data_IF_276671819514
#
_entry.id   IF_276671819514
#
_cell.length_a   1.000
_cell.length_b   1.000
_cell.length_c   1.000
_cell.angle_alpha   90.00
_cell.angle_beta   90.00
_cell.angle_gamma   90.00
#
_symmetry.space_group_name_H-M   'P 1'
#
loop_
_entity.id
_entity.type
_entity.pdbx_description
1 polymer ?
#
# COMPACT_ATOMS: atom_id res chain seq x y z
N UNK A 1 -18.82 16.07 6.76
CA UNK A 1 -17.95 16.89 5.21
C UNK A 1 -17.40 16.00 5.19
N UNK A 2 -16.18 15.89 3.93
CA UNK A 2 -15.21 14.87 3.68
C UNK A 2 -14.36 15.86 2.73
N UNK A 3 -13.57 15.48 2.85
CA UNK A 3 -11.97 16.30 2.03
C UNK A 3 -11.50 15.07 1.55
N UNK A 4 -10.74 14.84 0.14
CA UNK A 4 -10.24 13.62 -0.48
C UNK A 4 -9.30 14.66 -1.08
N UNK A 5 -8.10 14.69 -0.82
CA UNK A 5 -6.58 14.74 -1.59
C UNK A 5 -5.69 13.72 -2.35
N UNK A 6 -5.01 14.52 -2.79
CA UNK A 6 -3.81 13.39 -3.94
C UNK A 6 -2.98 13.50 -2.78
N UNK A 7 -2.09 11.69 -2.97
CA UNK A 7 -1.37 10.84 -1.71
C UNK A 7 -0.13 12.09 -1.55
N UNK A 8 0.35 12.79 -2.86
CA UNK A 8 1.40 13.61 -2.95
C UNK A 8 1.50 14.65 -1.91
N UNK A 9 0.45 15.48 -1.97
CA UNK A 9 -0.36 16.95 -1.32
C UNK A 9 -0.57 16.35 0.07
N UNK A 10 -0.97 15.39 0.20
CA UNK A 10 -1.53 14.76 2.03
C UNK A 10 -1.14 15.37 3.17
N UNK A 11 -0.11 15.32 2.71
CA UNK A 11 0.46 16.47 4.54
C UNK A 11 0.55 17.31 4.85
N UNK A 12 0.56 18.83 3.58
CA UNK A 12 0.37 19.20 3.53
C UNK A 12 -1.03 19.80 3.84
N UNK A 13 -2.25 19.32 2.71
CA UNK A 13 -3.69 19.26 3.11
C UNK A 13 -4.47 19.08 4.42
N UNK A 14 -3.45 18.01 5.27
CA UNK A 14 -3.68 17.34 6.65
C UNK A 14 -3.30 18.38 7.69
N UNK A 15 -2.25 19.23 7.29
CA UNK A 15 -2.59 20.58 8.24
C UNK A 15 -3.39 21.46 8.42
N UNK A 16 -3.83 22.17 6.79
CA UNK A 16 -4.85 22.83 6.46
C UNK A 16 -5.92 22.48 6.81
N UNK A 17 -6.28 21.48 6.88
CA UNK A 17 -7.93 20.73 7.17
C UNK A 17 -7.88 20.68 8.68
N UNK A 18 -8.90 21.03 9.48
CA UNK A 18 -9.16 21.11 10.74
C UNK A 18 -9.74 19.57 11.11
N UNK A 19 -9.38 18.90 12.06
CA UNK A 19 -9.59 17.51 12.84
C UNK A 19 -10.84 17.25 12.56
N UNK A 20 -11.83 17.79 12.51
CA UNK A 20 -13.16 17.98 13.02
C UNK A 20 -13.95 17.25 11.29
N UNK A 21 -12.83 17.74 10.63
CA UNK A 21 -13.44 17.37 8.62
C UNK A 21 -12.51 16.46 8.46
N UNK A 22 -13.75 15.50 8.28
CA UNK A 22 -12.90 13.98 7.46
C UNK A 22 -12.07 14.23 6.65
N UNK A 23 -10.95 13.57 6.48
CA UNK A 23 -9.95 13.63 4.89
C UNK A 23 -9.65 12.47 4.84
N UNK A 24 -9.38 12.23 3.86
CA UNK A 24 -8.98 10.58 2.76
C UNK A 24 -8.44 11.17 1.26
N UNK A 25 -7.70 10.21 0.62
CA UNK A 25 -7.00 10.23 -0.57
C UNK A 25 -7.58 9.64 -1.53
N UNK A 26 -7.64 10.38 -2.45
CA UNK A 26 -7.82 8.98 -3.73
C UNK A 26 -7.28 7.35 -3.82
N UNK A 27 -6.30 7.13 -3.28
CA UNK A 27 -5.21 6.04 -2.98
C UNK A 27 -5.68 5.14 -1.85
N UNK A 28 -6.54 5.97 -0.80
CA UNK A 28 -7.26 4.85 -0.01
C UNK A 28 -8.55 4.84 -0.39
N UNK A 29 -9.15 5.50 -0.96
CA UNK A 29 -10.50 5.29 -1.74
C UNK A 29 -10.73 4.06 -2.57
N UNK A 30 -9.12 3.98 -3.91
CA UNK A 30 -9.05 3.27 -4.86
C UNK A 30 -8.42 1.88 -3.86
N UNK A 31 -8.34 1.56 -2.78
CA UNK A 31 -7.33 0.92 -2.09
C UNK A 31 -9.14 0.35 -1.68
N UNK A 32 -9.79 0.85 -0.96
CA UNK A 32 -11.16 0.29 -0.56
C UNK A 32 -11.80 -0.30 -1.88
N UNK A 33 -12.28 0.67 -3.05
CA UNK A 33 -12.86 0.27 -3.81
C UNK A 33 -12.44 -0.92 -4.81
N UNK A 34 -11.61 -0.96 -5.12
CA UNK A 34 -10.88 -2.16 -5.37
C UNK A 34 -10.42 -3.25 -5.17
N UNK A 35 -10.00 -3.05 -4.00
CA UNK A 35 -9.61 -3.85 -3.04
C UNK A 35 -10.11 -4.52 -1.82
N UNK A 36 -9.44 -4.86 -0.45
CA UNK A 36 -10.22 -5.08 1.28
C UNK A 36 -9.42 -4.53 1.55
N UNK A 37 -9.64 -3.15 1.88
CA UNK A 37 -9.49 -1.93 3.01
C UNK A 37 -8.43 -2.72 4.29
N UNK A 38 -9.62 -3.33 4.96
CA UNK A 38 -9.63 -4.25 6.13
C UNK A 38 -7.84 -4.84 5.82
N UNK A 39 -7.87 -5.90 5.05
CA UNK A 39 -6.99 -6.63 5.32
C UNK A 39 -5.41 -5.88 4.35
N UNK A 40 -5.68 -4.61 3.82
CA UNK A 40 -4.35 -3.81 3.57
C UNK A 40 -3.91 -3.20 4.41
N UNK A 41 -5.01 -2.77 5.18
CA UNK A 41 -4.40 -1.96 6.95
C UNK A 41 -3.52 -2.88 7.52
N UNK A 42 -4.04 -4.06 8.01
CA UNK A 42 -3.67 -5.27 8.50
C UNK A 42 -2.11 -5.45 8.07
N UNK A 43 -2.35 -4.98 6.47
CA UNK A 43 -0.81 -5.71 6.31
C UNK A 43 0.08 -4.48 6.99
N UNK A 44 0.10 -3.48 7.57
CA UNK A 44 0.95 -2.39 7.69
C UNK A 44 1.73 -3.12 9.06
N UNK A 45 1.12 -3.77 9.98
CA UNK A 45 1.65 -4.25 10.79
C UNK A 45 3.17 -4.93 10.35
N UNK A 46 2.65 -5.77 9.18
CA UNK A 46 3.62 -6.22 8.81
C UNK A 46 5.21 -5.76 8.35
N UNK A 47 4.84 -3.80 8.34
CA UNK A 47 5.91 -3.92 7.80
C UNK A 47 6.50 -3.25 9.09
N UNK A 48 6.08 -2.98 10.52
CA UNK A 48 6.82 -2.86 11.51
C UNK A 48 7.78 -3.81 11.78
N UNK A 49 7.39 -5.02 11.38
CA UNK A 49 8.11 -6.72 11.95
C UNK A 49 9.30 -6.73 10.63
N UNK A 50 9.37 -5.89 9.86
CA UNK A 50 10.41 -6.58 8.75
C UNK A 50 12.15 -5.82 9.44
N UNK A 51 13.01 -6.94 9.28
CA UNK A 51 14.01 -6.67 9.31
C UNK A 51 15.23 -6.87 8.24
N UNK A 52 16.07 -6.90 9.05
CA UNK A 52 17.50 -7.32 7.91
C UNK A 52 17.12 -8.80 7.23
N UNK A 53 16.86 -8.76 6.28
CA UNK A 53 16.99 -10.19 4.94
C UNK A 53 15.72 -10.39 5.17
N UNK A 54 14.88 -9.50 5.41
CA UNK A 54 13.41 -9.85 5.08
C UNK A 54 13.48 -9.52 3.94
N UNK A 55 11.90 -10.63 3.00
CA UNK A 55 11.56 -10.67 1.74
C UNK A 55 10.50 -9.77 1.66
N UNK A 56 10.59 -8.95 0.50
CA UNK A 56 9.60 -7.96 0.32
C UNK A 56 9.42 -8.18 -1.26
N UNK A 57 7.98 -8.50 -1.49
CA UNK A 57 7.68 -8.59 -3.16
C UNK A 57 6.97 -6.96 -3.37
N UNK A 58 7.45 -6.15 -4.22
CA UNK A 58 6.86 -4.96 -5.00
C UNK A 58 6.14 -5.70 -5.67
N UNK A 59 5.11 -5.62 -6.08
CA UNK A 59 3.91 -5.77 -7.28
C UNK A 59 3.28 -5.06 -8.00
N UNK A 60 3.66 -4.52 -9.85
CA UNK A 60 2.69 -3.91 -10.10
C UNK A 60 1.68 -4.20 -11.34
N UNK A 61 0.67 -3.84 -10.99
CA UNK A 61 -0.42 -4.47 -11.85
C UNK A 61 -0.67 -4.06 -13.12
N UNK A 62 0.41 -3.73 -14.06
CA UNK A 62 0.82 -2.49 -15.08
C UNK A 62 2.45 -2.38 -15.72
N UNK A 63 2.83 -3.17 -16.96
CA UNK A 63 3.50 -2.98 -17.72
C UNK A 63 4.11 -1.43 -18.47
N UNK A 64 3.53 -0.57 -17.97
CA UNK A 64 3.86 0.54 -18.34
C UNK A 64 5.23 1.23 -17.76
N UNK A 65 6.02 2.14 -18.68
CA UNK A 65 6.99 2.49 -18.85
C UNK A 65 6.99 3.39 -17.20
N UNK A 66 8.26 2.90 -16.37
CA UNK A 66 8.64 3.54 -15.14
C UNK A 66 9.31 4.46 -15.43
N UNK A 67 8.22 6.17 -14.83
CA UNK A 67 8.98 6.85 -15.00
C UNK A 67 10.35 7.32 -14.09
N UNK A 68 11.04 8.40 -14.49
CA UNK A 68 12.15 8.59 -13.42
C UNK A 68 11.23 9.08 -12.52
N UNK A 69 11.75 8.48 -10.87
CA UNK A 69 11.72 8.10 -10.09
C UNK A 69 10.05 7.61 -9.92
N UNK A 70 10.15 6.07 -10.26
CA UNK A 70 8.81 5.34 -9.78
C UNK A 70 8.72 4.86 -8.59
N UNK A 71 7.29 5.09 -8.00
CA UNK A 71 6.90 4.54 -6.29
C UNK A 71 7.52 3.61 -6.28
N UNK A 72 7.09 2.33 -6.91
CA UNK A 72 7.56 0.95 -6.91
C UNK A 72 8.72 0.81 -6.41
N UNK A 73 9.88 0.97 -7.47
CA UNK A 73 11.73 1.11 -6.87
C UNK A 73 11.97 1.81 -7.05
N UNK A 74 11.90 3.28 -6.71
CA UNK A 74 12.92 4.28 -6.46
C UNK A 74 12.03 4.66 -5.01
N UNK A 75 10.80 5.16 -4.73
CA UNK A 75 10.00 5.98 -3.90
C UNK A 75 10.16 5.00 -2.04
N UNK A 76 9.26 3.94 -2.33
CA UNK A 76 8.86 3.24 -1.43
C UNK A 76 10.31 2.69 -0.86
N UNK A 77 11.12 1.68 -1.93
CA UNK A 77 13.00 1.40 -1.12
C UNK A 77 13.68 2.33 -0.43
N UNK A 78 13.38 3.63 -0.84
CA UNK A 78 14.04 4.73 -0.52
C UNK A 78 13.18 5.13 0.81
N UNK A 79 12.23 5.21 1.24
CA UNK A 79 11.10 5.36 1.99
C UNK A 79 11.45 4.17 3.35
N UNK A 80 11.21 3.12 3.00
CA UNK A 80 11.75 1.99 3.87
C UNK A 80 12.53 2.16 4.28
N UNK A 81 14.05 2.52 4.03
CA UNK A 81 14.95 2.53 4.65
C UNK A 81 14.89 4.02 5.15
N UNK A 82 14.72 5.03 4.61
CA UNK A 82 14.78 6.06 5.86
C UNK A 82 13.70 5.88 6.99
N UNK A 83 13.13 4.79 6.97
CA UNK A 83 12.61 4.53 8.31
C UNK A 83 13.04 3.29 9.46
N UNK A 84 14.60 3.09 8.63
CA UNK A 84 15.28 2.37 9.55
C UNK A 84 15.07 0.57 9.26
N UNK A 85 14.24 0.91 8.15
CA UNK A 85 14.46 -0.92 7.23
C UNK A 85 15.22 -1.17 6.37
N UNK A 86 16.16 -1.99 6.63
CA UNK A 86 17.86 -1.78 6.22
C UNK A 86 18.03 -3.19 5.45
N UNK A 87 18.62 -3.67 4.61
CA UNK A 87 19.14 -4.84 4.08
C UNK A 87 17.62 -5.38 3.55
N UNK A 88 16.89 -5.14 3.46
CA UNK A 88 15.61 -6.00 2.55
C UNK A 88 16.02 -6.50 1.34
N UNK A 89 15.32 -8.14 1.45
CA UNK A 89 15.52 -8.45 -0.14
C UNK A 89 14.52 -8.07 -0.70
N UNK A 90 14.34 -7.19 -1.71
CA UNK A 90 13.77 -6.54 -2.87
C UNK A 90 12.99 -7.38 -3.86
N UNK A 91 12.18 -7.88 -4.08
CA UNK A 91 11.97 -8.24 -5.56
C UNK A 91 10.84 -7.96 -6.04
N UNK A 92 10.28 -7.72 -7.58
CA UNK A 92 9.69 -6.99 -8.36
C UNK A 92 9.02 -7.71 -8.94
N UNK A 93 7.49 -7.71 -9.37
CA UNK A 93 6.83 -8.03 -10.43
C UNK A 93 6.09 -6.80 -11.29
N UNK A 94 5.79 -6.74 -12.69
CA UNK A 94 4.87 -6.16 -13.20
C UNK A 94 3.65 -6.81 -14.01
N UNK A 95 2.82 -6.26 -14.28
CA UNK A 95 1.60 -6.77 -15.54
C UNK A 95 1.21 -7.57 -14.60
N UNK A 96 0.43 -8.49 -15.80
CA UNK A 96 0.16 -10.01 -15.15
C UNK A 96 0.66 -11.48 -14.23
N UNK A 97 1.83 -10.85 -13.96
CA UNK A 97 2.78 -11.60 -13.37
C UNK A 97 2.70 -11.92 -11.59
N UNK A 98 1.85 -11.31 -11.37
CA UNK A 98 1.46 -12.02 -10.11
C UNK A 98 1.76 -13.12 -9.61
N UNK A 99 3.02 -13.79 -8.84
CA UNK A 99 3.08 -14.90 -8.43
C UNK A 99 2.03 -15.90 -8.01
N UNK A 100 2.15 -17.19 -8.21
CA UNK A 100 0.75 -17.99 -7.57
C UNK A 100 1.57 -18.73 -6.64
N UNK A 101 2.75 -19.02 -5.95
CA UNK A 101 3.37 -18.98 -4.92
C UNK A 101 4.43 -17.66 -4.23
N UNK A 102 3.42 -17.10 -3.17
CA UNK A 102 4.43 -15.87 -2.34
C UNK A 102 5.03 -16.55 -1.22
N UNK A 103 4.57 -17.63 -0.58
CA UNK A 103 4.72 -18.01 0.91
C UNK A 103 6.49 -17.57 1.10
N UNK A 104 7.27 -17.50 0.38
CA UNK A 104 8.68 -16.88 0.34
C UNK A 104 8.76 -15.42 0.84
N UNK A 105 7.59 -14.91 0.88
CA UNK A 105 7.89 -13.10 0.71
C UNK A 105 7.16 -13.09 2.39
N UNK A 106 7.90 -12.16 3.17
CA UNK A 106 7.72 -11.97 4.55
C UNK A 106 6.33 -10.35 4.57
N UNK A 107 6.55 -9.84 3.35
CA UNK A 107 5.18 -9.03 2.92
C UNK A 107 5.20 -8.70 1.35
N UNK A 108 3.95 -8.46 0.98
CA UNK A 108 4.01 -8.12 -0.42
C UNK A 108 3.02 -6.63 -0.49
N UNK A 109 4.21 -5.67 -1.13
CA UNK A 109 3.95 -4.33 -1.15
C UNK A 109 2.95 -4.24 -2.86
N UNK A 110 1.60 -4.25 -2.98
CA UNK A 110 0.95 -4.00 -4.13
C UNK A 110 0.74 -2.73 -4.71
N UNK A 111 0.85 -1.93 -6.23
CA UNK A 111 0.54 -0.71 -6.34
C UNK A 111 -1.29 -0.72 -6.16
N UNK A 112 -1.77 0.53 -6.69
CA UNK A 112 -3.01 0.95 -6.47
C UNK A 112 -3.73 0.34 -7.71
N UNK A 113 -3.46 -0.62 -7.96
CA UNK A 113 -4.24 -0.87 -9.26
C UNK A 113 -5.25 -0.39 -10.46
N UNK A 114 -4.47 0.59 -10.92
CA UNK A 114 -5.06 1.86 -11.53
C UNK A 114 -6.09 1.33 -12.89
N UNK A 115 -5.09 0.29 -12.99
CA UNK A 115 -4.97 -0.45 -14.51
C UNK A 115 -5.67 -1.64 -14.37
N UNK A 116 -5.84 -2.07 -13.18
CA UNK A 116 -6.35 -3.48 -13.07
C UNK A 116 -7.92 -3.31 -12.83
N UNK A 117 -8.93 -4.52 -13.02
CA UNK A 117 -10.16 -4.82 -12.87
C UNK A 117 -10.15 -4.79 -11.18
N UNK A 118 -11.41 -5.01 -10.21
CA UNK A 118 -11.20 -5.26 -9.54
C UNK A 118 -11.04 -6.88 -9.01
N UNK A 119 -11.35 -7.56 -9.71
CA UNK A 119 -11.43 -8.89 -9.67
C UNK A 119 -10.02 -9.53 -10.04
N UNK A 120 -9.04 -8.35 -10.61
CA UNK A 120 -7.55 -9.17 -10.59
C UNK A 120 -6.69 -8.62 -8.88
N UNK A 121 -7.63 -7.27 -9.08
CA UNK A 121 -7.03 -6.94 -7.46
C UNK A 121 -7.11 -7.76 -6.30
N UNK A 122 -8.48 -8.26 -6.47
CA UNK A 122 -8.93 -9.35 -5.47
C UNK A 122 -8.43 -10.94 -5.15
N UNK A 123 -8.12 -10.85 -6.61
CA UNK A 123 -7.32 -12.07 -6.88
C UNK A 123 -5.80 -12.34 -6.24
N UNK A 124 -5.20 -11.08 -6.51
CA UNK A 124 -4.34 -11.33 -5.83
C UNK A 124 -3.74 -11.26 -4.29
N UNK A 125 -4.67 -10.68 -3.64
CA UNK A 125 -5.58 -9.90 -2.37
C UNK A 125 -5.71 -12.03 -1.76
N UNK A 126 -6.36 -12.43 -2.69
CA UNK A 126 -6.95 -13.94 -2.01
C UNK A 126 -5.65 -15.12 -1.84
N UNK A 127 -4.93 -14.59 -2.90
CA UNK A 127 -3.61 -15.56 -3.33
C UNK A 127 -2.73 -15.34 -1.85
N UNK A 128 -2.28 -14.01 -1.89
CA UNK A 128 -1.83 -13.43 -0.54
C UNK A 128 -2.24 -14.19 0.43
N UNK A 129 -3.32 -13.76 0.91
CA UNK A 129 -4.27 -14.58 1.93
C UNK A 129 -4.93 -15.64 2.65
N UNK A 130 -4.29 -16.76 0.88
CA UNK A 130 -4.87 -17.81 1.42
C UNK A 130 -3.19 -18.76 2.12
N UNK A 131 -2.08 -17.83 1.35
CA UNK A 131 -0.74 -18.32 2.08
C UNK A 131 -0.48 -17.93 3.44
N UNK A 132 -0.97 -16.90 4.33
CA UNK A 132 -0.81 -16.30 5.08
C UNK A 132 0.10 -15.73 5.05
N UNK A 133 0.68 -14.54 3.92
CA UNK A 133 1.52 -13.77 3.35
C UNK A 133 0.49 -12.14 3.74
N UNK A 134 1.27 -11.09 4.68
CA UNK A 134 0.38 -9.87 4.75
C UNK A 134 0.79 -9.02 3.30
N UNK A 135 -0.24 -8.41 2.98
CA UNK A 135 0.17 -7.67 1.90
C UNK A 135 -0.73 -6.38 2.49
N UNK A 136 0.10 -5.21 1.54
CA UNK A 136 0.06 -3.61 2.01
C UNK A 136 -0.38 -2.97 0.46
N UNK A 137 -1.10 -2.11 0.47
CA UNK A 137 -1.24 -1.20 -0.66
C UNK A 137 -0.61 0.09 -0.71
N UNK A 138 -0.05 0.73 -1.74
CA UNK A 138 1.27 1.67 -1.72
C UNK A 138 0.46 3.11 -1.03
N UNK A 139 -1.01 2.93 -1.40
CA UNK A 139 -1.67 4.37 -0.77
C UNK A 139 -1.64 4.00 0.61
N UNK A 140 -2.21 2.77 1.11
CA UNK A 140 -1.81 2.64 2.88
C UNK A 140 -0.47 2.73 3.33
N UNK A 141 0.37 2.14 2.53
CA UNK A 141 1.74 2.27 3.30
C UNK A 141 2.23 3.38 3.18
N UNK A 142 2.05 4.46 2.14
CA UNK A 142 2.53 5.98 2.17
C UNK A 142 1.73 6.32 2.94
N UNK A 143 0.69 6.43 3.15
CA UNK A 143 -0.01 7.08 4.66
C UNK A 143 0.75 6.67 5.92
N UNK A 144 0.48 5.38 5.80
CA UNK A 144 1.13 4.56 7.16
C UNK A 144 3.06 5.25 7.29
N UNK A 145 4.00 5.55 6.67
CA UNK A 145 5.22 5.63 6.25
C UNK A 145 5.33 7.39 6.51
N UNK A 146 4.01 8.08 6.48
CA UNK A 146 4.10 9.71 6.62
C UNK A 146 3.30 9.88 8.03
N UNK A 147 2.73 9.20 8.71
CA UNK A 147 2.23 8.95 10.09
C UNK A 147 0.76 9.54 10.48
N UNK A 148 -0.34 9.39 8.89
CA UNK A 148 -1.52 10.05 8.44
C UNK A 148 -2.51 8.98 8.17
N UNK A 149 -2.33 7.97 8.21
CA UNK A 149 -2.86 6.88 7.90
C UNK A 149 -3.98 6.50 9.10
N UNK A 150 -4.13 7.03 10.46
CA UNK A 150 -4.78 6.92 11.37
C UNK A 150 -6.20 7.28 10.77
N UNK A 151 -5.82 9.43 10.40
CA UNK A 151 -6.66 10.09 10.06
C UNK A 151 -7.27 9.57 8.54
N UNK A 152 -6.39 9.00 8.04
CA UNK A 152 -7.17 8.75 5.94
C UNK A 152 -7.82 7.92 6.13
N UNK A 153 -7.71 6.75 7.51
CA UNK A 153 -8.92 5.72 7.39
C UNK A 153 -10.01 5.75 8.05
N UNK A 154 -10.18 6.78 9.10
CA UNK A 154 -11.21 7.34 9.90
C UNK A 154 -12.32 7.19 9.17
N UNK A 155 -12.82 8.10 8.29
CA UNK A 155 -14.06 7.69 7.53
C UNK A 155 -14.60 6.66 7.38
N UNK A 156 -13.85 5.24 7.31
CA UNK A 156 -13.94 4.21 7.01
C UNK A 156 -13.70 3.31 8.49
N UNK A 157 -13.85 3.81 9.38
CA UNK A 157 -13.54 2.88 10.85
C UNK A 157 -14.43 1.79 10.72
N UNK A 158 -15.79 1.69 10.37
CA UNK A 158 -16.55 0.63 10.64
C UNK A 158 -16.39 -0.56 9.46
N UNK A 159 -15.52 -0.09 8.78
CA UNK A 159 -15.06 -1.21 8.01
C UNK A 159 -14.26 -2.15 8.13
N UNK A 160 -13.19 -1.61 9.25
CA UNK A 160 -11.66 -2.21 9.91
C UNK A 160 -11.66 -2.90 10.75
N UNK A 161 -13.46 -2.73 11.37
CA UNK A 161 -13.70 -3.82 12.78
C UNK A 161 -13.92 -5.00 11.99
#
# INVERSE_FOLDING_TARGET
KLVITDSQAFEAVSQIVPEEIALTSFSILMARFKGKLKDLVAGVHAIDQLRAGSKVLISEGCTHRQQCEDIGTVKIPRWLKAKGYTDLELEWTSGGHFPHDVSKYDVIIHCGGCMLTRREVLRRIDVASVQGVPIVNYGVLIASLHGILQRAIKPFEHELE
#
